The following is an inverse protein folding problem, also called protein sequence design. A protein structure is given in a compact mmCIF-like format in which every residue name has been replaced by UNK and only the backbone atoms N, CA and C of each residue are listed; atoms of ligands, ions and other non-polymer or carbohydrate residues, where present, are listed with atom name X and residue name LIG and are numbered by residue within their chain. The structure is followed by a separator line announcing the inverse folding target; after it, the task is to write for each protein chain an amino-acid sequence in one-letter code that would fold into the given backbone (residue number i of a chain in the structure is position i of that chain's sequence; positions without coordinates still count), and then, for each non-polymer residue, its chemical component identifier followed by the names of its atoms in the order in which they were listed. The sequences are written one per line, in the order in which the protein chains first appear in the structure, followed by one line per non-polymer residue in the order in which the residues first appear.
data_IF_852140684157
#
_entry.id   IF_852140684157
#
_cell.length_a   1.000
_cell.length_b   1.000
_cell.length_c   1.000
_cell.angle_alpha   90.00
_cell.angle_beta   90.00
_cell.angle_gamma   90.00
#
_symmetry.space_group_name_H-M   'P 1'
#
loop_
_entity.id
_entity.type
_entity.pdbx_description
1 polymer ?
#
# COMPACT_ATOMS: atom_id res chain seq x y z
N UNK A 1 19.82 5.67 15.93
CA UNK A 1 20.28 4.21 15.37
C UNK A 1 18.55 4.14 16.08
N UNK A 2 17.43 4.11 15.17
CA UNK A 2 16.14 3.73 15.66
C UNK A 2 15.90 2.21 15.14
N UNK A 3 15.56 1.00 16.22
CA UNK A 3 15.50 -0.20 15.53
C UNK A 3 14.45 -0.41 14.62
N UNK A 4 14.08 -1.05 13.85
CA UNK A 4 12.91 -0.91 12.77
C UNK A 4 11.58 -1.12 13.52
N UNK A 5 10.33 -0.36 13.51
CA UNK A 5 9.28 -0.05 13.75
C UNK A 5 8.44 -1.40 13.97
N UNK A 6 8.21 -1.72 15.41
CA UNK A 6 7.76 -3.04 16.04
C UNK A 6 6.55 -2.89 15.61
N UNK A 7 5.80 -4.06 14.76
CA UNK A 7 4.53 -4.35 14.42
C UNK A 7 3.69 -4.73 15.64
N UNK A 8 2.82 -4.42 15.52
CA UNK A 8 1.53 -4.67 16.68
C UNK A 8 1.63 -6.40 16.64
N UNK A 9 0.74 -6.95 17.74
CA UNK A 9 0.49 -8.80 17.49
C UNK A 9 -0.49 -8.78 16.65
N UNK A 10 -1.70 -7.93 16.23
CA UNK A 10 -2.98 -8.10 15.36
C UNK A 10 -2.24 -8.02 13.88
N UNK A 11 -1.19 -7.29 13.51
CA UNK A 11 -0.20 -7.27 11.98
C UNK A 11 0.41 -8.46 12.26
N UNK A 12 1.10 -8.79 12.89
CA UNK A 12 1.94 -9.66 12.96
C UNK A 12 1.46 -11.02 12.80
N UNK A 13 -0.06 -11.34 13.26
CA UNK A 13 -1.18 -12.15 13.31
C UNK A 13 -1.50 -12.65 11.52
N UNK A 14 -1.71 -11.41 11.36
CA UNK A 14 -2.31 -11.21 9.69
C UNK A 14 -1.31 -11.52 8.54
N UNK A 15 0.05 -10.69 8.95
CA UNK A 15 1.12 -11.55 8.10
C UNK A 15 0.93 -13.22 8.40
N UNK A 16 1.14 -13.85 9.48
CA UNK A 16 1.26 -15.15 9.57
C UNK A 16 0.42 -16.07 8.71
N UNK A 17 -1.17 -15.78 8.99
CA UNK A 17 -2.47 -16.06 8.29
C UNK A 17 -2.22 -15.86 6.88
N UNK A 18 -1.86 -15.04 6.46
CA UNK A 18 -1.53 -14.82 4.91
C UNK A 18 -0.09 -15.61 4.43
N UNK A 19 0.35 -15.79 4.98
CA UNK A 19 1.82 -17.05 4.79
C UNK A 19 1.13 -18.33 4.67
N UNK A 20 0.26 -18.58 6.00
CA UNK A 20 0.12 -20.06 5.95
C UNK A 20 -1.11 -20.69 4.64
N UNK A 21 -1.90 -19.34 4.48
CA UNK A 21 -3.06 -19.94 3.15
C UNK A 21 -1.84 -19.61 1.61
N UNK A 22 -0.53 -19.10 1.76
CA UNK A 22 0.23 -19.13 0.24
C UNK A 22 0.84 -20.17 0.60
N UNK A 23 1.19 -21.09 1.82
CA UNK A 23 1.82 -22.44 1.68
C UNK A 23 0.93 -23.59 1.48
N UNK A 24 -0.86 -23.45 1.76
CA UNK A 24 -1.44 -23.81 2.10
C UNK A 24 -1.76 -24.02 0.33
N UNK A 25 -1.79 -22.94 -0.90
CA UNK A 25 -2.01 -23.10 -1.99
C UNK A 25 -1.15 -23.67 -2.73
N UNK A 26 0.00 -23.74 -2.60
CA UNK A 26 1.24 -24.32 -2.85
C UNK A 26 1.00 -25.58 -2.53
N UNK A 27 0.71 -26.38 -1.45
CA UNK A 27 0.84 -27.56 -1.40
C UNK A 27 -0.35 -28.50 -2.52
N UNK A 28 -1.74 -27.26 -2.46
CA UNK A 28 -2.84 -27.59 -3.10
C UNK A 28 -2.33 -28.05 -4.84
N UNK A 29 -1.46 -27.03 -5.19
CA UNK A 29 -0.81 -27.39 -6.82
C UNK A 29 0.02 -28.53 -6.81
N UNK A 30 0.60 -29.29 -5.64
CA UNK A 30 1.55 -30.96 -5.70
C UNK A 30 2.79 -30.49 -5.32
N UNK A 31 3.05 -28.79 -4.83
CA UNK A 31 4.12 -28.72 -4.53
C UNK A 31 4.48 -28.95 -2.75
N UNK A 32 4.89 -30.56 -2.39
CA UNK A 32 5.65 -31.25 -1.56
C UNK A 32 6.55 -30.68 -0.87
N UNK A 33 6.75 -29.92 0.07
CA UNK A 33 8.13 -29.39 0.56
C UNK A 33 8.70 -27.84 -0.38
N UNK A 34 7.64 -26.58 -0.23
CA UNK A 34 8.40 -25.80 -0.87
C UNK A 34 9.62 -25.32 -0.19
N UNK A 35 10.50 -25.01 -1.00
CA UNK A 35 11.45 -24.78 -0.51
C UNK A 35 11.23 -23.10 0.25
N UNK A 36 11.61 -23.04 1.24
CA UNK A 36 11.31 -21.57 1.93
C UNK A 36 12.09 -20.45 1.39
N UNK A 37 13.07 -20.36 0.64
CA UNK A 37 14.13 -19.85 -0.12
C UNK A 37 13.35 -18.58 -0.86
N UNK A 38 12.79 -19.42 -2.05
CA UNK A 38 12.00 -18.18 -2.57
C UNK A 38 11.02 -17.57 -1.98
N UNK A 39 9.86 -18.23 -0.74
CA UNK A 39 9.45 -17.46 -0.50
C UNK A 39 9.99 -16.50 0.66
N UNK A 40 11.03 -16.37 0.88
CA UNK A 40 11.56 -15.14 1.94
C UNK A 40 11.97 -14.36 0.89
N UNK A 41 12.56 -14.69 -0.57
CA UNK A 41 12.87 -13.26 -0.90
C UNK A 41 11.27 -12.54 -1.70
N UNK A 42 10.57 -13.61 -2.30
CA UNK A 42 9.24 -13.02 -2.33
C UNK A 42 8.45 -12.15 -1.43
N UNK A 43 8.53 -12.83 0.17
CA UNK A 43 8.41 -11.84 0.94
C UNK A 43 8.90 -10.54 1.22
N UNK A 44 10.41 -11.04 1.24
CA UNK A 44 11.00 -9.67 1.35
C UNK A 44 10.37 -8.44 -0.22
N UNK A 45 10.17 -8.85 -1.05
CA UNK A 45 9.80 -8.01 -1.80
C UNK A 45 7.92 -7.08 -1.36
N UNK A 46 7.52 -8.14 -0.63
CA UNK A 46 6.43 -7.72 -0.40
C UNK A 46 6.24 -7.06 0.95
N UNK A 47 7.27 -7.22 1.51
CA UNK A 47 7.62 -6.38 2.83
C UNK A 47 6.86 -5.05 3.13
N UNK A 48 5.90 -4.24 3.36
CA UNK A 48 5.82 -3.31 3.63
C UNK A 48 7.09 -2.05 4.48
N UNK A 49 7.28 -1.44 3.89
CA UNK A 49 8.40 -0.30 4.14
C UNK A 49 7.54 1.26 4.97
N UNK A 50 8.12 1.27 6.35
CA UNK A 50 7.02 2.03 7.17
C UNK A 50 8.50 3.14 7.44
N UNK A 51 8.29 4.35 6.87
CA UNK A 51 9.30 5.40 6.83
C UNK A 51 8.70 6.45 7.90
N UNK A 52 9.64 6.52 9.18
CA UNK A 52 8.66 7.65 9.91
C UNK A 52 9.96 8.64 10.55
N UNK A 53 9.79 9.44 9.65
CA UNK A 53 10.85 10.60 10.04
C UNK A 53 10.20 12.18 10.42
N UNK A 54 9.66 12.23 11.71
CA UNK A 54 8.78 13.30 12.40
C UNK A 54 9.11 14.46 11.83
N UNK A 55 10.24 14.70 12.24
CA UNK A 55 11.22 16.45 12.05
C UNK A 55 11.12 16.47 10.40
N UNK A 56 11.02 15.99 9.47
CA UNK A 56 10.87 15.92 8.28
C UNK A 56 9.28 15.81 7.33
N UNK A 57 8.72 15.13 7.95
CA UNK A 57 7.30 14.40 7.52
C UNK A 57 6.21 15.42 8.24
N UNK A 58 6.14 15.51 9.42
CA UNK A 58 5.16 16.16 10.46
C UNK A 58 4.44 17.64 9.63
N UNK A 59 3.26 17.30 9.25
CA UNK A 59 2.55 18.79 8.69
C UNK A 59 3.16 18.87 7.24
N UNK A 60 3.83 17.75 6.98
CA UNK A 60 4.31 17.99 5.40
C UNK A 60 3.43 18.30 4.42
N UNK A 61 3.53 18.92 3.20
CA UNK A 61 2.54 18.86 1.68
C UNK A 61 3.30 17.65 1.25
N UNK A 62 2.14 17.19 0.52
CA UNK A 62 1.94 16.00 -0.13
C UNK A 62 3.55 16.08 -1.22
N UNK A 63 3.61 17.21 -2.22
CA UNK A 63 5.16 17.43 -2.43
C UNK A 63 6.42 17.21 -2.13
N UNK A 64 6.35 17.97 -0.63
CA UNK A 64 7.51 17.37 0.34
C UNK A 64 7.74 16.01 0.80
N UNK A 65 6.40 15.29 0.93
CA UNK A 65 6.43 13.99 0.96
C UNK A 65 6.61 13.01 -0.13
N UNK A 66 6.44 13.27 -1.04
CA UNK A 66 7.20 12.65 -2.44
C UNK A 66 8.24 12.78 -2.46
N UNK A 67 9.32 14.20 -2.61
CA UNK A 67 10.47 14.51 -3.19
C UNK A 67 11.51 13.54 -1.88
N UNK A 68 10.41 13.60 -0.81
CA UNK A 68 11.20 12.59 0.24
C UNK A 68 11.32 11.44 0.02
N UNK A 69 9.91 10.47 -0.42
CA UNK A 69 10.02 9.42 -0.98
C UNK A 69 10.78 8.86 -2.19
N UNK A 70 11.05 10.13 -2.92
CA UNK A 70 11.98 9.74 -4.39
C UNK A 70 13.95 10.08 -3.69
N UNK A 71 14.05 10.69 -2.86
CA UNK A 71 14.98 10.09 -2.57
C UNK A 71 15.73 9.18 -1.67
N UNK A 72 14.60 8.45 -0.64
CA UNK A 72 14.66 7.38 -0.15
C UNK A 72 14.67 6.10 -1.36
N UNK A 73 13.83 6.16 -2.39
CA UNK A 73 13.86 4.91 -3.72
C UNK A 73 15.13 5.79 -4.13
N UNK A 74 15.91 6.66 -4.82
CA UNK A 74 17.39 6.69 -5.46
C UNK A 74 18.39 6.24 -4.25
N UNK A 75 18.19 6.54 -2.82
CA UNK A 75 19.32 5.99 -2.01
C UNK A 75 19.05 4.52 -2.43
N UNK A 76 18.30 4.07 -2.58
CA UNK A 76 18.26 2.11 -2.85
C UNK A 76 18.72 1.54 -3.75
N UNK A 77 18.65 2.78 -5.21
CA UNK A 77 19.01 2.28 -6.73
C UNK A 77 18.00 1.01 -7.13
N UNK A 78 16.58 1.46 -6.71
CA UNK A 78 16.02 0.32 -7.27
C UNK A 78 14.30 0.79 -7.55
N UNK A 79 14.56 2.57 -8.32
CA UNK A 79 13.28 3.15 -9.27
C UNK A 79 12.92 1.99 -10.25
N UNK A 80 11.52 2.31 -10.02
CA UNK A 80 10.92 0.59 -11.72
C UNK A 80 11.35 -0.55 -10.92
N UNK A 81 11.96 -0.63 -9.61
CA UNK A 81 12.76 -2.62 -9.91
C UNK A 81 11.23 -3.15 -9.39
N UNK A 82 10.35 -2.07 -8.62
CA UNK A 82 8.90 -2.93 -7.79
C UNK A 82 8.03 -2.07 -7.24
N UNK A 83 6.96 -2.00 -7.27
CA UNK A 83 5.46 -1.50 -7.21
C UNK A 83 5.61 -0.35 -5.45
N UNK A 84 6.84 -1.00 -4.85
CA UNK A 84 7.01 -0.36 -3.23
C UNK A 84 8.01 0.52 -3.58
N UNK A 85 8.83 0.75 -4.90
CA UNK A 85 9.18 1.87 -5.54
C UNK A 85 8.83 2.88 -5.86
N UNK A 86 7.57 2.74 -6.59
CA UNK A 86 6.95 3.43 -7.05
C UNK A 86 5.79 4.51 -6.56
N UNK A 87 5.40 3.84 -5.54
CA UNK A 87 4.41 4.46 -4.33
C UNK A 87 4.40 4.36 -3.10
N UNK A 88 4.09 5.15 -2.41
CA UNK A 88 3.58 5.05 -0.84
C UNK A 88 2.31 5.59 -0.29
N UNK A 89 1.87 5.32 1.12
CA UNK A 89 0.74 5.34 1.28
C UNK A 89 0.98 6.53 2.27
N UNK A 90 -0.09 8.32 2.61
CA UNK A 90 0.18 9.08 3.64
C UNK A 90 -0.21 8.79 4.57
N UNK A 91 0.30 8.43 5.62
CA UNK A 91 -0.80 8.18 6.83
C UNK A 91 -0.32 9.30 8.25
N UNK A 92 -0.97 10.00 7.26
CA UNK A 92 -1.15 11.19 9.14
C UNK A 92 -2.16 10.96 10.02
N UNK A 93 -2.42 12.02 11.55
CA UNK A 93 -3.46 11.67 12.17
C UNK A 93 -5.07 11.89 11.79
N UNK A 94 -4.86 12.34 10.82
CA UNK A 94 -6.66 12.18 10.23
C UNK A 94 -6.93 10.71 9.36
N UNK A 95 -6.06 10.02 8.42
CA UNK A 95 -5.60 9.23 8.02
C UNK A 95 -6.05 7.66 9.22
N UNK A 96 -4.80 7.61 10.36
CA UNK A 96 -5.17 6.84 11.18
C UNK A 96 -6.31 6.99 12.26
N UNK A 97 -7.09 8.31 12.34
CA UNK A 97 -8.29 8.27 13.03
C UNK A 97 -9.74 7.24 11.84
N UNK A 98 -8.94 7.79 10.27
CA UNK A 98 -10.20 7.52 9.89
C UNK A 98 -10.49 5.93 9.87
N UNK A 99 -9.10 5.30 9.90
CA UNK A 99 -8.96 4.14 10.05
C UNK A 99 -9.34 3.72 10.68
N UNK A 100 -9.01 3.96 12.24
CA UNK A 100 -9.20 3.44 13.50
C UNK A 100 -10.88 3.60 13.97
N UNK A 101 -11.44 4.18 13.07
CA UNK A 101 -13.10 4.23 12.83
C UNK A 101 -13.71 2.83 12.79
N UNK A 102 -12.57 2.31 11.83
CA UNK A 102 -13.46 1.05 11.14
C UNK A 102 -13.81 0.04 11.80
N UNK A 103 -14.77 -0.91 11.58
CA UNK A 103 -15.22 -1.33 12.64
C UNK A 103 -14.59 -2.36 12.47
N UNK A 104 -13.79 -3.36 13.49
CA UNK A 104 -13.33 -4.58 14.39
C UNK A 104 -13.92 -5.23 13.13
N UNK A 105 -13.57 -6.49 12.30
CA UNK A 105 -13.89 -7.62 10.97
C UNK A 105 -15.21 -8.31 11.96
N UNK A 106 -15.42 -8.64 13.33
CA UNK A 106 -16.06 -8.99 14.37
C UNK A 106 -17.48 -7.93 14.26
N UNK A 107 -17.23 -6.77 14.26
CA UNK A 107 -18.88 -6.00 14.91
C UNK A 107 -19.40 -5.61 13.12
N UNK A 108 -18.05 -5.60 11.98
CA UNK A 108 -18.34 -5.55 10.42
C UNK A 108 -19.21 -6.42 10.33
N UNK A 109 -19.04 -7.75 10.38
CA UNK A 109 -19.93 -9.18 10.16
C UNK A 109 -21.00 -8.98 10.81
N UNK A 110 -21.26 -8.37 11.97
CA UNK A 110 -22.19 -8.54 12.45
C UNK A 110 -23.57 -7.74 12.34
N UNK A 111 -22.90 -6.71 11.61
CA UNK A 111 -23.56 -5.31 11.20
C UNK A 111 -24.23 -5.75 10.25
N UNK A 112 -23.32 -5.48 8.79
CA UNK A 112 -23.57 -5.53 7.36
C UNK A 112 -23.42 -7.22 6.74
N UNK A 113 -23.45 -8.34 7.50
CA UNK A 113 -23.22 -9.52 6.91
C UNK A 113 -22.22 -9.99 6.04
N UNK A 114 -22.26 -10.25 4.67
CA UNK A 114 -21.01 -10.58 4.07
C UNK A 114 -20.68 -9.62 3.14
N UNK A 115 -21.32 -8.44 3.43
CA UNK A 115 -21.77 -7.24 2.23
C UNK A 115 -20.65 -6.33 3.14
N UNK A 116 -19.43 -6.12 3.24
CA UNK A 116 -18.17 -6.21 3.96
C UNK A 116 -17.55 -4.90 2.79
N UNK A 117 -17.85 -4.38 1.96
CA UNK A 117 -16.84 -3.91 0.81
C UNK A 117 -17.08 -2.04 0.91
N UNK A 118 -18.77 -2.16 0.88
CA UNK A 118 -19.07 -0.70 0.95
C UNK A 118 -18.55 0.28 1.37
N UNK A 119 -18.38 -0.17 2.89
CA UNK A 119 -17.65 1.10 3.84
C UNK A 119 -16.17 1.13 3.61
N UNK A 120 -15.44 0.30 3.54
CA UNK A 120 -13.80 -0.32 2.81
C UNK A 120 -13.87 0.83 1.44
N UNK A 121 -14.85 0.70 1.12
CA UNK A 121 -14.88 1.92 -0.55
C UNK A 121 -14.78 3.34 0.30
N UNK A 122 -15.23 3.72 0.81
CA UNK A 122 -15.59 5.09 1.27
C UNK A 122 -14.13 5.43 2.50
N UNK A 123 -13.21 4.74 2.70
CA UNK A 123 -12.33 4.91 3.52
C UNK A 123 -10.68 5.25 2.46
N UNK A 124 -10.20 6.37 2.14
CA UNK A 124 -9.81 6.87 1.08
C UNK A 124 -8.02 7.19 2.36
N UNK A 125 -7.31 6.66 1.03
CA UNK A 125 -5.97 7.31 1.69
C UNK A 125 -5.12 7.77 0.81
N UNK A 126 -4.71 8.81 0.59
CA UNK A 126 -3.47 9.51 -0.01
C UNK A 126 -2.28 8.50 -0.61
N UNK A 127 -2.25 8.15 -1.83
CA UNK A 127 -2.06 7.47 -2.82
C UNK A 127 -0.78 8.37 -3.13
N UNK A 128 0.79 8.46 -3.02
CA UNK A 128 1.85 9.36 -3.79
C UNK A 128 2.96 8.49 -4.42
N UNK A 129 2.80 8.71 -6.19
CA UNK A 129 3.64 8.13 -7.16
C UNK A 129 5.33 9.06 -6.90
N UNK A 130 6.26 8.29 -6.78
CA UNK A 130 7.62 8.91 -6.70
C UNK A 130 7.74 9.95 -7.97
N UNK A 131 7.61 9.08 -9.24
CA UNK A 131 8.00 9.63 -10.53
C UNK A 131 7.16 9.45 -11.14
N UNK A 132 6.23 10.14 -11.28
CA UNK A 132 4.88 10.58 -12.18
C UNK A 132 5.29 11.05 -13.06
N UNK A 133 4.95 10.78 -14.29
CA UNK A 133 4.57 11.56 -15.58
C UNK A 133 3.55 12.50 -15.92
N UNK A 134 4.29 13.29 -15.25
CA UNK A 134 3.41 14.56 -15.62
C UNK A 134 3.23 15.59 -16.75
N UNK A 135 2.52 15.09 -17.80
CA UNK A 135 2.18 15.71 -18.86
C UNK A 135 2.08 17.23 -18.85
N UNK A 136 2.70 17.95 -19.35
CA UNK A 136 2.11 19.44 -19.07
C UNK A 136 1.04 19.77 -19.87
N UNK A 137 -0.37 20.32 -19.76
CA UNK A 137 -1.77 20.38 -19.88
C UNK A 137 -2.54 19.69 -20.78
N UNK A 138 -2.43 18.36 -20.57
CA UNK A 138 -3.61 17.12 -20.87
C UNK A 138 -4.06 16.53 -19.48
N UNK A 139 -3.69 16.76 -18.55
CA UNK A 139 -4.14 15.99 -16.97
C UNK A 139 -4.61 17.58 -15.97
N UNK A 140 -5.04 17.28 -15.23
CA UNK A 140 -5.01 17.58 -13.59
C UNK A 140 -4.28 16.96 -12.47
N UNK A 141 -3.72 15.88 -12.73
CA UNK A 141 -3.08 14.70 -11.86
C UNK A 141 -1.85 15.65 -11.40
N UNK A 142 -1.50 15.53 -10.11
CA UNK A 142 -0.40 16.19 -9.55
C UNK A 142 0.03 14.95 -8.90
N UNK A 143 0.14 13.87 -9.26
CA UNK A 143 0.76 12.49 -9.09
C UNK A 143 1.07 12.03 -7.89
N UNK A 144 -0.62 11.98 -7.14
CA UNK A 144 -1.36 11.50 -6.45
C UNK A 144 -2.33 11.60 -6.28
N UNK A 145 -2.95 10.36 -5.51
CA UNK A 145 -4.58 10.72 -5.73
C UNK A 145 -5.22 9.98 -4.54
N UNK A 146 -6.15 10.41 -3.76
CA UNK A 146 -7.32 8.95 -2.81
C UNK A 146 -7.13 8.01 -3.06
N UNK A 147 -6.88 7.15 -2.59
CA UNK A 147 -7.25 5.73 -3.09
C UNK A 147 -8.17 5.41 -2.18
N UNK A 148 -9.15 4.09 -2.21
CA UNK A 148 -9.27 3.80 -1.46
C UNK A 148 -8.80 2.65 -0.02
N UNK A 149 -9.09 2.01 0.90
CA UNK A 149 -8.97 0.90 1.24
C UNK A 149 -9.00 -0.62 0.16
N UNK A 150 -9.97 -0.01 -0.05
CA UNK A 150 -10.78 -1.70 -1.04
C UNK A 150 -9.82 -1.99 -2.31
N UNK A 151 -9.59 -0.57 -2.67
CA UNK A 151 -8.95 -0.68 -4.17
C UNK A 151 -7.21 -0.55 -4.10
N UNK A 152 -6.41 -0.61 -2.81
CA UNK A 152 -5.36 -0.55 -2.35
C UNK A 152 -4.29 -1.46 -2.97
N UNK A 153 -5.03 -3.32 -3.09
CA UNK A 153 -4.31 -3.92 -3.54
C UNK A 153 -4.27 -3.69 -5.58
N UNK A 154 -5.80 -2.92 -5.84
CA UNK A 154 -5.91 -2.83 -7.41
C UNK A 154 -4.75 -1.84 -7.84
N UNK A 155 -4.95 -1.07 -7.66
CA UNK A 155 -3.73 0.14 -7.63
C UNK A 155 -2.09 -0.30 -7.36
N UNK A 156 -1.94 -1.68 -6.18
CA UNK A 156 -0.48 -1.91 -6.18
C UNK A 156 -0.55 -3.10 -7.26
N UNK A 157 -1.06 -4.03 -7.83
CA UNK A 157 -1.01 -4.80 -9.07
C UNK A 157 -0.66 -4.20 -9.54
N UNK A 158 -1.37 -2.97 -10.58
CA UNK A 158 -1.88 -2.11 -12.06
C UNK A 158 0.15 -1.32 -11.84
N UNK A 159 0.65 -0.91 -10.24
CA UNK A 159 1.85 -0.40 -10.29
C UNK A 159 2.90 -1.35 -10.67
N UNK A 160 2.52 -2.56 -10.37
CA UNK A 160 3.50 -3.96 -10.83
C UNK A 160 3.37 -4.23 -12.60
N UNK A 161 2.53 -3.48 -13.27
CA UNK A 161 2.72 -4.02 -14.96
C UNK A 161 3.08 -3.27 -15.03
N UNK A 162 3.86 -1.54 -14.89
CA UNK A 162 4.58 -0.64 -15.13
C UNK A 162 3.87 0.41 -15.45
N UNK A 163 2.86 0.38 -15.42
CA UNK A 163 1.52 1.40 -15.23
C UNK A 163 1.25 2.27 -14.74
N UNK A 164 1.69 3.70 -15.21
CA UNK A 164 1.59 4.75 -14.31
C UNK A 164 0.39 5.01 -13.33
N UNK A 165 0.55 6.42 -12.14
CA UNK A 165 -0.85 6.23 -10.96
C UNK A 165 -1.78 6.47 -12.08
N UNK A 166 -1.63 7.85 -12.10
CA UNK A 166 -2.26 8.30 -13.30
C UNK A 166 -3.28 7.31 -14.22
N UNK A 167 -3.09 6.24 -15.23
CA UNK A 167 -4.04 5.38 -15.89
C UNK A 167 -4.26 4.66 -14.81
N UNK A 168 -4.23 4.35 -13.77
CA UNK A 168 -4.63 3.11 -12.59
C UNK A 168 -5.77 3.88 -12.17
N UNK A 169 -5.36 4.99 -12.05
CA UNK A 169 -6.54 5.57 -11.13
C UNK A 169 -7.94 5.59 -11.52
N UNK A 170 -7.73 6.28 -13.21
CA UNK A 170 -8.83 5.53 -14.15
C UNK A 170 -9.31 4.19 -14.00
N UNK A 171 -8.33 3.03 -13.92
CA UNK A 171 -9.28 1.86 -13.71
C UNK A 171 -9.42 1.59 -12.27
N UNK A 172 -9.14 2.07 -11.56
CA UNK A 172 -9.44 1.63 -9.99
C UNK A 172 -11.03 2.29 -10.07
N UNK A 173 -11.17 3.02 -10.31
CA UNK A 173 -12.83 4.11 -10.12
C UNK A 173 -12.73 4.64 -8.90
N UNK A 174 -11.59 5.05 -8.14
CA UNK A 174 -11.59 5.79 -7.17
C UNK A 174 -11.27 7.18 -7.55
N UNK A 175 -12.62 8.22 -7.42
CA UNK A 175 -12.17 9.51 -8.28
C UNK A 175 -12.93 10.40 -7.32
N UNK A 176 -11.66 10.89 -6.51
CA UNK A 176 -11.49 12.43 -5.77
C UNK A 176 -10.30 12.92 -5.99
N UNK A 177 -9.78 13.91 -7.37
CA UNK A 177 -8.66 14.25 -6.93
C UNK A 177 -9.16 15.63 -6.15
#
# INVERSE_FOLDING_TARGET
MFGPPQLDEATTRSIDFNRTSLYEDLHEYGLENPDPTPNDQLWARHQLTVIEEPATLDGASLDVMRGHFEGWVEAQDKQDAWNKYRACLVMDEAAVQRLGEAMTPEKHREKHGERCYIELRQRFLPAVEAFPELEEGETDFEGWMNCSVFNLIRLWTSLGDGMYMEDASNEVQDGVY
#
